data_IF_454050260068
#
_entry.id   IF_454050260068
#
_cell.length_a   1.000
_cell.length_b   1.000
_cell.length_c   1.000
_cell.angle_alpha   90.00
_cell.angle_beta   90.00
_cell.angle_gamma   90.00
#
_symmetry.space_group_name_H-M   'P 1'
#
loop_
_entity.id
_entity.type
_entity.pdbx_description
1 polymer ?
#
# COMPACT_ATOMS: atom_id res chain seq x y z
N UNK A 1 14.51 1.28 21.04
CA UNK A 1 14.21 2.31 21.01
C UNK A 1 15.69 2.55 19.98
N UNK A 2 15.53 2.33 18.44
CA UNK A 2 16.28 2.78 17.68
C UNK A 2 16.85 4.48 17.50
N UNK A 3 17.80 4.49 18.34
CA UNK A 3 18.11 5.87 18.02
C UNK A 3 18.16 7.02 16.45
N UNK A 4 17.38 8.23 16.54
CA UNK A 4 17.70 9.00 16.20
C UNK A 4 18.50 9.55 15.16
N UNK A 5 19.66 9.03 15.70
CA UNK A 5 21.31 8.63 14.87
C UNK A 5 21.45 8.07 14.05
N UNK A 6 20.72 7.28 13.47
CA UNK A 6 21.07 6.46 12.26
C UNK A 6 19.62 6.61 11.44
N UNK A 7 18.97 7.65 11.29
CA UNK A 7 17.93 8.17 10.06
C UNK A 7 18.59 7.88 8.96
N UNK A 8 18.76 7.13 7.86
CA UNK A 8 18.97 7.24 7.04
C UNK A 8 17.96 7.71 5.69
N UNK A 9 17.67 8.76 5.23
CA UNK A 9 16.58 9.04 4.43
C UNK A 9 16.10 8.41 3.32
N UNK A 10 15.07 8.00 3.05
CA UNK A 10 14.65 6.99 2.15
C UNK A 10 14.37 5.80 2.33
N UNK A 11 15.60 5.35 3.15
CA UNK A 11 15.76 3.83 3.65
C UNK A 11 15.38 3.50 5.10
N UNK A 12 14.65 4.61 5.70
CA UNK A 12 13.93 4.40 6.97
C UNK A 12 12.31 5.29 6.81
N UNK A 13 11.45 4.65 7.12
CA UNK A 13 10.22 5.48 6.96
C UNK A 13 10.47 6.44 8.09
N UNK A 14 9.63 8.01 8.05
CA UNK A 14 9.45 8.80 8.58
C UNK A 14 8.70 8.29 9.73
N UNK A 15 8.77 7.98 11.25
CA UNK A 15 8.26 7.24 12.07
C UNK A 15 7.19 8.10 12.50
N UNK A 16 7.06 9.20 12.20
CA UNK A 16 6.30 10.24 13.09
C UNK A 16 5.08 10.86 12.31
N UNK A 17 5.00 10.53 10.73
CA UNK A 17 4.44 10.72 9.90
C UNK A 17 3.62 9.41 9.14
N UNK A 18 4.17 8.11 9.61
CA UNK A 18 3.20 7.24 9.24
C UNK A 18 2.22 6.60 9.08
N UNK A 19 1.46 6.66 10.22
CA UNK A 19 0.14 6.74 10.46
C UNK A 19 -0.95 7.52 9.97
N UNK A 20 -0.31 9.42 9.20
CA UNK A 20 -0.78 10.09 8.90
C UNK A 20 -0.56 10.84 7.54
N UNK A 21 -0.18 9.42 6.96
CA UNK A 21 0.57 9.92 6.05
C UNK A 21 -0.37 10.22 4.63
N UNK A 22 -1.79 9.98 4.80
CA UNK A 22 -2.54 10.07 3.72
C UNK A 22 -3.47 11.70 4.25
N UNK A 23 -2.96 12.06 4.98
CA UNK A 23 -3.84 13.82 5.23
C UNK A 23 -2.52 14.16 4.27
N UNK A 24 -1.61 14.00 3.74
CA UNK A 24 -0.30 14.94 3.35
C UNK A 24 -1.12 15.21 1.55
N UNK A 25 -2.20 13.86 1.41
CA UNK A 25 -2.59 14.60 0.28
C UNK A 25 -3.28 15.91 -0.35
N UNK A 26 -3.84 16.21 1.21
CA UNK A 26 -4.62 17.34 1.62
C UNK A 26 -4.07 18.62 1.46
N UNK A 27 -2.55 18.84 1.63
CA UNK A 27 -1.61 19.84 1.64
C UNK A 27 -1.11 20.28 0.37
N UNK A 28 -0.82 18.49 -0.49
CA UNK A 28 -0.48 18.28 -1.81
C UNK A 28 -1.39 18.76 -3.12
N UNK A 29 -2.63 18.19 -2.93
CA UNK A 29 -3.40 18.13 -3.72
C UNK A 29 -4.34 19.93 -3.69
N UNK A 30 -3.77 21.08 -2.85
CA UNK A 30 -4.11 21.88 -2.44
C UNK A 30 -3.19 22.94 -3.53
N UNK A 31 -1.68 22.45 -3.03
CA UNK A 31 -0.54 22.55 -3.90
C UNK A 31 -0.71 23.25 -5.23
N UNK A 32 -1.38 21.79 -6.04
CA UNK A 32 -1.87 21.45 -7.03
C UNK A 32 -2.23 22.38 -7.62
N UNK A 33 -3.88 22.78 -6.59
CA UNK A 33 -4.54 23.15 -7.36
C UNK A 33 -4.49 24.85 -7.41
N UNK A 34 -3.91 24.88 -6.21
CA UNK A 34 -3.13 26.62 -6.71
C UNK A 34 -1.98 26.99 -7.97
N UNK A 35 -1.14 26.27 -8.15
CA UNK A 35 -0.40 26.69 -9.23
C UNK A 35 -1.24 26.13 -10.71
N UNK A 36 -2.10 25.00 -10.18
CA UNK A 36 -3.02 25.09 -11.78
C UNK A 36 -3.71 26.17 -12.19
N UNK A 37 -4.33 26.28 -10.89
CA UNK A 37 -5.64 27.93 -11.12
C UNK A 37 -5.00 29.08 -11.22
N UNK A 38 -3.72 29.51 -10.96
CA UNK A 38 -2.82 30.59 -11.40
C UNK A 38 -2.38 30.29 -12.61
N UNK A 39 -2.34 29.04 -13.52
CA UNK A 39 -1.90 29.28 -14.60
C UNK A 39 -2.90 29.07 -15.48
N UNK A 40 -4.22 28.86 -15.26
CA UNK A 40 -5.44 28.99 -16.14
C UNK A 40 -6.80 29.23 -15.68
N UNK A 41 -6.66 30.06 -14.79
CA UNK A 41 -7.89 31.42 -14.73
C UNK A 41 -7.50 32.46 -15.31
N UNK A 42 -8.58 32.93 -16.52
CA UNK A 42 -8.20 34.38 -16.66
C UNK A 42 -8.63 35.45 -15.94
N UNK A 43 -9.31 35.20 -14.60
CA UNK A 43 -9.60 36.43 -13.86
C UNK A 43 -9.24 35.88 -12.56
N UNK A 44 -8.94 36.63 -11.26
CA UNK A 44 -8.88 36.14 -9.78
C UNK A 44 -10.44 36.50 -8.97
N UNK A 45 -11.18 37.04 -9.63
CA UNK A 45 -12.35 36.91 -8.44
C UNK A 45 -12.60 36.24 -8.14
N UNK A 46 -12.70 34.46 -8.59
CA UNK A 46 -13.38 33.31 -8.22
C UNK A 46 -11.68 32.70 -7.66
N UNK A 47 -10.95 32.73 -7.72
CA UNK A 47 -9.31 32.27 -7.83
C UNK A 47 -9.46 31.01 -6.50
N UNK A 48 -9.85 31.90 -5.07
CA UNK A 48 -9.79 30.71 -4.08
C UNK A 48 -11.13 29.53 -4.05
N UNK A 49 -12.09 30.10 -4.60
CA UNK A 49 -13.43 29.25 -4.94
C UNK A 49 -12.81 27.94 -5.40
N UNK A 50 -12.00 28.41 -6.64
CA UNK A 50 -12.20 27.22 -7.66
C UNK A 50 -10.73 26.64 -6.56
N UNK A 51 -9.78 27.10 -6.36
CA UNK A 51 -8.31 26.38 -5.74
C UNK A 51 -9.37 24.84 -4.88
N UNK A 52 -10.22 25.62 -3.85
CA UNK A 52 -10.72 25.15 -2.57
C UNK A 52 -11.56 23.64 -3.51
N UNK A 53 -12.36 24.01 -4.58
CA UNK A 53 -13.30 23.03 -5.52
C UNK A 53 -12.37 22.13 -6.04
N UNK A 54 -11.35 22.54 -6.69
CA UNK A 54 -10.41 21.59 -6.80
C UNK A 54 -9.78 20.65 -5.91
N UNK A 55 -9.46 21.08 -4.92
CA UNK A 55 -8.60 20.26 -4.03
C UNK A 55 -9.56 19.70 -3.57
N UNK A 56 -10.85 19.70 -2.95
CA UNK A 56 -11.57 18.71 -2.57
C UNK A 56 -12.41 17.72 -3.34
N UNK A 57 -12.32 18.01 -4.68
CA UNK A 57 -12.33 17.25 -6.08
C UNK A 57 -11.36 16.29 -6.45
N UNK A 58 -10.39 16.30 -5.92
CA UNK A 58 -9.38 15.53 -6.03
C UNK A 58 -9.06 15.16 -4.29
N UNK A 59 -9.45 14.95 -3.54
CA UNK A 59 -9.45 14.13 -2.49
C UNK A 59 -10.33 13.15 -2.35
N UNK A 60 -11.71 13.89 -2.48
CA UNK A 60 -13.05 13.24 -2.83
C UNK A 60 -12.68 11.79 -4.38
N UNK A 61 -12.22 12.00 -5.06
CA UNK A 61 -11.54 11.14 -6.46
C UNK A 61 -10.71 10.56 -5.54
N UNK A 62 -9.96 10.42 -4.90
CA UNK A 62 -8.96 9.75 -4.21
C UNK A 62 -9.59 8.83 -3.66
N UNK A 63 -10.24 9.45 -2.20
CA UNK A 63 -11.06 8.53 -1.25
C UNK A 63 -12.03 7.87 -2.41
N UNK A 64 -12.39 7.92 -3.18
CA UNK A 64 -13.81 7.20 -3.84
C UNK A 64 -12.81 6.13 -4.66
N UNK A 65 -11.69 6.48 -5.55
CA UNK A 65 -10.63 5.17 -5.81
C UNK A 65 -10.55 4.37 -4.85
N UNK A 66 -9.86 4.69 -3.56
CA UNK A 66 -9.69 3.86 -2.21
C UNK A 66 -10.75 3.18 -2.07
N UNK A 67 -11.95 3.64 -1.93
CA UNK A 67 -12.90 2.40 -1.50
C UNK A 67 -13.26 1.67 -2.54
N UNK A 68 -13.43 2.06 -3.90
CA UNK A 68 -13.63 1.25 -5.42
C UNK A 68 -12.39 0.44 -5.42
N UNK A 69 -11.70 0.31 -5.03
CA UNK A 69 -10.70 -0.47 -4.93
C UNK A 69 -10.58 -1.61 -4.03
N UNK A 70 -10.84 -1.62 -2.67
CA UNK A 70 -11.29 -2.02 -1.59
C UNK A 70 -12.50 -2.88 -1.59
N UNK A 71 -13.36 -2.44 -2.35
CA UNK A 71 -14.65 -2.97 -2.68
C UNK A 71 -14.42 -4.15 -3.93
N UNK A 72 -13.50 -3.61 -4.81
CA UNK A 72 -13.48 -4.66 -5.74
C UNK A 72 -12.74 -6.25 -5.47
N UNK A 73 -11.49 -5.96 -4.57
CA UNK A 73 -10.49 -6.74 -4.29
C UNK A 73 -11.27 -7.06 -3.09
N UNK A 74 -12.74 -7.23 -2.25
CA UNK A 74 -13.32 -8.07 -1.45
C UNK A 74 -14.27 -8.76 -2.05
N UNK A 75 -14.59 -8.03 -3.73
CA UNK A 75 -15.92 -8.68 -4.49
C UNK A 75 -15.10 -9.57 -5.30
N UNK A 76 -14.33 -9.10 -6.16
CA UNK A 76 -13.68 -10.22 -7.06
C UNK A 76 -12.86 -11.24 -6.75
N UNK A 77 -12.10 -10.64 -6.02
CA UNK A 77 -10.86 -11.67 -5.35
C UNK A 77 -11.39 -13.53 -5.18
N UNK A 78 -12.23 -13.19 -4.21
CA UNK A 78 -12.94 -14.36 -3.94
C UNK A 78 -13.93 -15.19 -4.77
N UNK A 79 -14.46 -14.15 -5.88
CA UNK A 79 -15.00 -15.00 -6.53
C UNK A 79 -14.21 -15.82 -7.92
N UNK A 80 -12.63 -15.21 -7.68
CA UNK A 80 -11.55 -16.12 -8.24
C UNK A 80 -11.36 -17.59 -7.88
N UNK A 81 -11.20 -18.68 -8.57
CA UNK A 81 -11.36 -20.00 -8.19
C UNK A 81 -9.60 -20.14 -7.46
N UNK A 82 -9.74 -20.27 -6.53
CA UNK A 82 -8.23 -20.70 -5.97
C UNK A 82 -8.00 -21.89 -6.26
N UNK A 83 -6.60 -22.09 -7.38
CA UNK A 83 -6.01 -23.62 -7.67
C UNK A 83 -5.60 -24.22 -6.23
N UNK A 84 -6.08 -25.11 -5.96
CA UNK A 84 -5.64 -25.88 -5.06
C UNK A 84 -3.89 -25.64 -5.77
N UNK A 85 -3.26 -25.79 -5.04
CA UNK A 85 -2.03 -25.97 -5.50
C UNK A 85 -1.28 -27.32 -5.66
N UNK A 86 -1.26 -27.26 -7.43
CA UNK A 86 -1.50 -28.53 -8.14
C UNK A 86 0.13 -29.15 -8.15
N UNK A 87 0.17 -29.56 -6.85
CA UNK A 87 1.74 -30.57 -7.01
C UNK A 87 2.47 -30.71 -5.85
N UNK A 88 1.40 -30.07 -4.88
CA UNK A 88 2.44 -30.71 -3.28
C UNK A 88 1.79 -31.78 -2.92
N UNK A 89 1.68 -32.62 -3.72
CA UNK A 89 1.48 -34.29 -3.44
C UNK A 89 3.35 -34.40 -2.55
N UNK A 90 3.16 -34.66 -1.21
CA UNK A 90 4.65 -35.08 -0.38
C UNK A 90 4.91 -36.39 -1.50
N UNK A 91 5.61 -36.24 -2.29
CA UNK A 91 5.99 -37.46 -3.06
C UNK A 91 7.57 -37.24 -2.47
N UNK A 92 7.39 -37.70 -0.98
CA UNK A 92 8.73 -38.58 0.01
C UNK A 92 7.98 -39.85 0.34
N UNK A 93 7.83 -40.86 -0.25
CA UNK A 93 7.67 -42.24 0.10
C UNK A 93 8.82 -42.26 1.72
N UNK A 94 8.15 -41.77 3.15
CA UNK A 94 9.11 -42.83 3.98
C UNK A 94 9.77 -43.79 4.00
N UNK A 95 10.89 -44.05 3.93
CA UNK A 95 11.54 -45.40 3.76
C UNK A 95 10.96 -45.90 5.15
N UNK A 96 10.36 -47.23 4.53
CA UNK A 96 10.03 -47.95 5.95
C UNK A 96 11.17 -47.97 6.84
N UNK A 97 10.92 -47.70 8.47
CA UNK A 97 11.63 -48.18 9.31
C UNK A 97 12.18 -49.76 9.12
N UNK A 98 13.34 -49.51 8.63
CA UNK A 98 14.16 -50.80 8.55
C UNK A 98 15.49 -50.70 9.40
N UNK A 99 16.20 -50.77 9.77
CA UNK A 99 17.41 -51.54 10.51
C UNK A 99 18.27 -50.84 9.00
N UNK A 100 19.58 -49.94 10.68
CA UNK A 100 20.64 -49.87 9.85
C UNK A 100 21.83 -49.81 11.68
N UNK A 101 22.46 -50.52 11.62
CA UNK A 101 22.79 -51.46 12.70
C UNK A 101 24.03 -50.73 14.10
N UNK A 102 23.12 -51.53 15.18
CA UNK A 102 24.37 -51.05 16.50
C UNK A 102 25.89 -50.75 16.11
N UNK A 103 26.12 -49.75 15.63
CA UNK A 103 27.50 -49.28 16.15
C UNK A 103 27.77 -49.29 17.53
N UNK A 104 27.74 -50.20 18.64
CA UNK A 104 28.09 -50.58 19.94
C UNK A 104 29.09 -51.16 20.11
N UNK A 105 29.84 -51.16 20.48
CA UNK A 105 31.07 -51.98 20.36
C UNK A 105 32.53 -52.27 19.03
N UNK A 106 33.86 -51.67 19.31
CA UNK A 106 34.82 -51.54 20.97
C UNK A 106 35.14 -50.59 21.09
#
# INVERSE_FOLDING_TARGET
>A
MIGMLAFIPFLHPIAAVHDWWYLLLVPLSFGIAVIYKAMRLPTLDAFWREVFVMTTQIVVAMIALAIGLAIWVRLVIPLLPVSPQAGLTPAHPSPPAASAPLVQRA
#
